data_IF_065723598394
#
_entry.id   IF_065723598394
#
_cell.length_a   1.000
_cell.length_b   1.000
_cell.length_c   1.000
_cell.angle_alpha   90.00
_cell.angle_beta   90.00
_cell.angle_gamma   90.00
#
_symmetry.space_group_name_H-M   'P 1'
#
loop_
_entity.id
_entity.type
_entity.pdbx_description
1 polymer ?
#
# COMPACT_ATOMS: atom_id res chain seq x y z
N UNK A 1 -29.03 18.95 6.16
CA UNK A 1 -28.32 20.45 6.47
C UNK A 1 -27.61 20.55 7.63
N UNK A 2 -28.16 20.63 8.96
CA UNK A 2 -27.27 20.78 10.04
C UNK A 2 -26.34 19.12 10.73
N UNK A 3 -26.49 18.42 10.04
CA UNK A 3 -26.48 16.62 10.70
C UNK A 3 -24.95 17.08 9.33
N UNK A 4 -25.22 17.32 8.19
CA UNK A 4 -23.99 17.10 7.30
C UNK A 4 -23.08 18.21 7.43
N UNK A 5 -23.31 19.31 7.50
CA UNK A 5 -22.15 20.38 8.38
C UNK A 5 -21.60 19.65 9.62
N UNK A 6 -22.06 19.13 10.57
CA UNK A 6 -21.45 18.68 11.34
C UNK A 6 -20.27 17.34 10.87
N UNK A 7 -20.61 16.33 10.25
CA UNK A 7 -19.76 15.48 9.58
C UNK A 7 -19.01 16.06 8.69
N UNK A 8 -19.31 17.28 7.76
CA UNK A 8 -17.76 17.87 7.37
C UNK A 8 -17.00 18.38 8.23
N UNK A 9 -17.47 19.12 9.45
CA UNK A 9 -16.64 19.52 10.36
C UNK A 9 -15.46 18.86 10.79
N UNK A 10 -16.27 17.21 11.38
CA UNK A 10 -15.49 16.47 12.06
C UNK A 10 -14.61 15.80 10.82
N UNK A 11 -14.76 15.75 9.53
CA UNK A 11 -13.81 15.40 8.37
C UNK A 11 -12.80 16.17 8.10
N UNK A 12 -12.92 17.35 8.35
CA UNK A 12 -11.81 18.53 7.95
C UNK A 12 -10.52 18.28 8.37
N UNK A 13 -10.79 17.86 9.64
CA UNK A 13 -8.91 17.21 10.11
C UNK A 13 -8.22 16.53 9.53
N UNK A 14 -9.04 15.11 8.93
CA UNK A 14 -8.78 14.03 8.14
C UNK A 14 -8.67 14.19 7.15
N UNK A 15 -9.39 15.02 6.18
CA UNK A 15 -8.94 15.80 4.91
C UNK A 15 -7.90 16.45 4.85
N UNK A 16 -7.60 17.05 5.74
CA UNK A 16 -6.15 18.29 5.75
C UNK A 16 -5.20 17.16 6.36
N UNK A 17 -5.00 15.69 7.22
CA UNK A 17 -3.79 15.33 7.00
C UNK A 17 -3.79 14.56 5.96
N UNK A 18 -4.92 14.31 5.43
CA UNK A 18 -4.99 13.73 3.80
C UNK A 18 -4.21 14.30 3.42
N UNK A 19 -4.02 15.64 3.19
CA UNK A 19 -3.59 16.38 2.15
C UNK A 19 -2.57 16.26 2.38
N UNK A 20 -2.29 16.35 3.78
CA UNK A 20 -0.65 16.75 4.01
C UNK A 20 0.38 15.37 3.51
N UNK A 21 -0.56 14.38 3.82
CA UNK A 21 0.38 12.50 3.40
C UNK A 21 0.43 12.74 2.01
N UNK A 22 -0.65 13.25 0.96
CA UNK A 22 -0.79 13.39 -0.38
C UNK A 22 0.94 14.21 -0.45
N UNK A 23 1.58 15.51 0.53
CA UNK A 23 1.97 16.24 -0.21
C UNK A 23 3.66 15.74 0.33
N UNK A 24 3.75 14.62 1.52
CA UNK A 24 4.71 13.77 1.73
C UNK A 24 5.55 12.96 0.44
N UNK A 25 6.76 12.75 0.86
CA UNK A 25 6.75 12.12 -0.32
C UNK A 25 6.64 10.66 -0.55
N UNK A 26 6.04 10.08 -1.12
CA UNK A 26 5.50 9.10 -0.79
C UNK A 26 6.49 7.86 -0.92
N UNK A 27 7.14 7.30 0.12
CA UNK A 27 8.23 6.49 0.01
C UNK A 27 7.82 5.15 -1.01
N UNK A 28 8.61 4.53 -1.63
CA UNK A 28 8.44 3.47 -2.19
C UNK A 28 8.37 2.70 -0.88
N UNK A 29 9.42 2.49 -0.38
CA UNK A 29 9.37 1.60 1.27
C UNK A 29 7.50 1.79 1.86
N UNK A 30 7.09 2.57 1.59
CA UNK A 30 5.49 2.32 2.20
C UNK A 30 4.79 2.00 1.32
N UNK A 31 5.05 2.31 -0.17
CA UNK A 31 4.42 1.45 -0.97
C UNK A 31 4.33 0.10 -0.90
N UNK A 32 5.92 -0.59 -0.91
CA UNK A 32 5.95 -2.10 -0.55
C UNK A 32 5.38 -2.95 0.48
N UNK A 33 5.59 -1.77 2.02
CA UNK A 33 5.13 -2.74 3.17
C UNK A 33 3.69 -2.59 2.83
N UNK A 34 2.83 -1.79 2.15
CA UNK A 34 1.16 -1.56 2.31
C UNK A 34 1.08 -2.61 1.14
N UNK A 35 1.65 -3.14 0.21
CA UNK A 35 1.55 -4.39 -0.60
C UNK A 35 1.82 -5.50 0.02
N UNK A 36 2.77 -5.70 1.03
CA UNK A 36 3.14 -6.78 1.75
C UNK A 36 2.46 -7.11 2.67
N UNK A 37 1.40 -6.26 3.21
CA UNK A 37 0.36 -6.84 3.96
C UNK A 37 -0.98 -6.96 3.51
N UNK A 38 -1.00 -6.36 2.34
CA UNK A 38 -2.09 -7.08 1.31
C UNK A 38 -1.93 -8.30 1.03
N UNK A 39 -0.83 -8.18 0.38
CA UNK A 39 -0.08 -10.24 0.49
C UNK A 39 -0.69 -10.53 1.70
N UNK A 40 0.01 -10.80 2.19
CA UNK A 40 -0.36 -11.14 3.81
C UNK A 40 -1.89 -11.30 4.36
N UNK A 41 -2.40 -10.84 4.02
CA UNK A 41 -4.25 -10.67 4.00
C UNK A 41 -4.11 -12.02 3.30
N UNK A 42 -4.33 -11.63 2.27
CA UNK A 42 -4.65 -12.66 0.56
C UNK A 42 -4.31 -14.51 1.26
N UNK A 43 -2.67 -14.21 1.56
CA UNK A 43 -1.88 -15.42 1.86
C UNK A 43 -2.85 -16.20 3.22
N UNK A 44 -3.36 -15.83 4.05
CA UNK A 44 -3.61 -15.63 5.06
C UNK A 44 -5.34 -15.99 5.22
N UNK A 45 -6.16 -15.54 4.58
CA UNK A 45 -7.33 -15.87 4.26
C UNK A 45 -8.03 -16.77 2.61
N UNK A 46 -6.64 -17.32 2.09
CA UNK A 46 -6.91 -17.96 0.35
C UNK A 46 -7.97 -19.26 1.02
N UNK A 47 -7.48 -19.94 2.28
CA UNK A 47 -7.68 -21.25 2.41
C UNK A 47 -9.55 -21.55 2.80
N UNK A 48 -10.20 -20.21 3.25
CA UNK A 48 -11.87 -20.21 3.74
C UNK A 48 -12.23 -19.80 2.21
N UNK A 49 -11.78 -19.35 1.03
CA UNK A 49 -12.40 -19.18 -0.31
C UNK A 49 -13.04 -20.62 -1.42
N UNK A 50 -13.68 -20.79 -1.41
CA UNK A 50 -14.20 -22.09 -2.79
C UNK A 50 -13.01 -21.65 -3.73
N UNK A 51 -13.23 -23.11 -4.28
CA UNK A 51 -12.17 -23.20 -5.59
C UNK A 51 -11.44 -22.38 -6.51
N UNK A 52 -12.72 -21.89 -7.20
CA UNK A 52 -12.57 -20.71 -7.86
C UNK A 52 -12.16 -19.25 -6.95
N UNK A 53 -12.59 -18.93 -5.85
CA UNK A 53 -12.02 -18.04 -5.13
C UNK A 53 -10.38 -17.90 -4.69
N UNK A 54 -10.20 -19.29 -4.31
CA UNK A 54 -9.01 -19.75 -3.63
C UNK A 54 -8.12 -19.46 -5.31
N UNK A 55 -8.27 -19.32 -6.64
CA UNK A 55 -7.99 -19.56 -7.59
C UNK A 55 -7.40 -17.77 -8.34
N UNK A 56 -8.28 -16.95 -7.86
CA UNK A 56 -8.34 -15.74 -7.80
C UNK A 56 -7.50 -15.16 -7.06
N UNK A 57 -7.57 -15.79 -5.42
CA UNK A 57 -6.97 -15.35 -4.97
C UNK A 57 -5.59 -15.46 -5.04
N UNK A 58 -5.12 -16.34 -5.74
CA UNK A 58 -3.42 -16.75 -6.09
C UNK A 58 -3.28 -15.98 -7.21
N UNK A 59 -4.19 -15.29 -7.78
CA UNK A 59 -4.12 -14.41 -8.66
C UNK A 59 -3.60 -13.17 -9.09
N UNK A 60 -4.47 -12.53 -7.89
CA UNK A 60 -4.26 -11.28 -6.89
C UNK A 60 -2.77 -11.33 -6.45
N UNK A 61 -2.58 -12.49 -5.59
CA UNK A 61 -1.58 -12.76 -4.66
C UNK A 61 0.03 -12.63 -5.78
N UNK A 62 -0.60 -13.26 -6.92
CA UNK A 62 0.99 -13.04 -7.92
C UNK A 62 1.06 -11.57 -8.59
N UNK A 63 -0.02 -11.28 -8.78
CA UNK A 63 -0.20 -9.00 -8.93
C UNK A 63 0.73 -8.66 -8.15
N UNK A 64 0.19 -8.71 -6.89
CA UNK A 64 0.71 -7.96 -5.66
C UNK A 64 2.14 -8.11 -5.52
N UNK A 65 2.58 -9.69 -5.76
CA UNK A 65 3.80 -9.78 -5.40
C UNK A 65 4.94 -9.02 -6.47
N UNK A 66 4.29 -9.37 -7.79
CA UNK A 66 5.32 -8.62 -9.05
C UNK A 66 5.02 -7.01 -9.06
N UNK A 67 3.92 -6.32 -8.46
CA UNK A 67 4.25 -4.98 -8.46
C UNK A 67 5.09 -4.50 -7.12
N UNK A 68 5.58 -5.63 -6.47
CA UNK A 68 6.44 -5.33 -5.52
C UNK A 68 7.61 -5.16 -5.54
N UNK A 69 7.95 -6.81 -6.28
CA UNK A 69 9.43 -6.24 -6.80
C UNK A 69 9.65 -5.31 -7.99
N UNK A 70 8.60 -4.70 -8.96
CA UNK A 70 9.14 -3.83 -9.67
C UNK A 70 9.05 -2.54 -8.80
N UNK A 71 8.81 -2.32 -7.86
CA UNK A 71 8.69 -1.09 -7.01
C UNK A 71 10.20 -1.48 -6.06
N UNK A 72 10.20 -2.79 -5.62
CA UNK A 72 11.72 -3.01 -5.27
C UNK A 72 12.69 -2.92 -5.79
N UNK A 73 12.46 -3.09 -7.27
CA UNK A 73 13.90 -2.83 -8.23
C UNK A 73 14.05 -1.58 -8.49
N UNK A 74 13.42 -0.83 -8.59
CA UNK A 74 13.25 0.91 -8.62
C UNK A 74 13.88 1.55 -7.63
N UNK A 75 13.80 1.33 -6.48
CA UNK A 75 14.11 1.96 -4.62
C UNK A 75 15.11 1.11 -3.97
N UNK A 76 15.83 1.63 -3.45
CA UNK A 76 16.24 1.01 -2.09
C UNK A 76 15.45 0.73 -0.61
N UNK A 77 15.86 0.72 -0.05
CA UNK A 77 15.02 0.75 1.35
C UNK A 77 15.12 1.70 1.97
N UNK A 78 15.67 2.88 1.87
CA UNK A 78 15.80 4.01 2.52
C UNK A 78 15.24 5.28 1.19
N UNK A 79 14.41 5.12 0.25
CA UNK A 79 13.74 5.45 -0.77
C UNK A 79 14.42 6.23 -1.62
N UNK A 80 16.11 5.99 -2.18
CA UNK A 80 16.73 6.20 -2.86
C UNK A 80 16.11 5.92 -4.26
N UNK A 81 16.44 6.32 -5.20
CA UNK A 81 16.70 5.77 -6.80
C UNK A 81 17.45 4.54 -6.66
N UNK A 82 17.41 3.34 -7.42
CA UNK A 82 18.29 2.07 -7.25
C UNK A 82 19.22 2.60 -7.97
N UNK A 83 19.66 3.06 -8.57
CA UNK A 83 20.21 3.86 -9.32
C UNK A 83 21.54 4.03 -9.01
N UNK A 84 21.62 4.21 -7.74
CA UNK A 84 22.48 4.27 -6.20
C UNK A 84 23.16 3.60 -5.61
N UNK A 85 24.31 3.16 -5.68
CA UNK A 85 24.24 1.80 -4.23
C UNK A 85 23.96 2.26 -3.20
N UNK A 86 22.96 1.47 -2.52
CA UNK A 86 22.37 1.49 -1.03
C UNK A 86 23.97 1.55 -0.12
N UNK A 87 23.96 3.06 0.72
CA UNK A 87 25.03 2.80 1.52
C UNK A 87 24.30 3.36 2.76
N UNK A 88 24.72 1.90 3.32
CA UNK A 88 24.20 1.15 4.95
C UNK A 88 25.03 2.20 5.93
N UNK A 89 24.62 3.62 6.25
CA UNK A 89 25.36 4.26 7.35
C UNK A 89 25.18 3.45 8.80
#
# INVERSE_FOLDING_TARGET
>A
MIRELRIWWRLRPLVDEFKELSTMKFSVNVAIQMLALVAQAINATQDLLPGRGKFWAMVVLSAVQGATAVLAHFANPDGTPAEAPYIKK
#
